data_IF_482323711407
#
_entry.id   IF_482323711407
#
_cell.length_a   1.000
_cell.length_b   1.000
_cell.length_c   1.000
_cell.angle_alpha   90.00
_cell.angle_beta   90.00
_cell.angle_gamma   90.00
#
_symmetry.space_group_name_H-M   'P 1'
#
loop_
_entity.id
_entity.type
_entity.pdbx_description
1 polymer ?
#
# COMPACT_ATOMS: atom_id res chain seq x y z
N UNK A 1 -2.25 -11.98 11.85
CA UNK A 1 -2.70 -12.17 11.05
C UNK A 1 -2.28 -11.54 9.76
N UNK A 2 -1.32 -11.96 8.57
CA UNK A 2 -0.34 -11.70 7.82
C UNK A 2 -0.88 -10.79 6.46
N UNK A 3 -1.41 -9.77 6.83
CA UNK A 3 -1.97 -9.40 6.00
C UNK A 3 -1.07 -7.65 4.92
N UNK A 4 -0.93 -7.77 3.51
CA UNK A 4 -0.12 -6.37 3.36
C UNK A 4 -0.99 -5.94 2.66
N UNK A 5 -0.67 -4.42 2.43
CA UNK A 5 -1.79 -4.04 0.78
C UNK A 5 -0.25 -3.77 -0.25
N UNK A 6 -0.77 -4.54 -1.56
CA UNK A 6 0.21 -4.68 -2.22
C UNK A 6 -0.38 -3.71 -3.21
N UNK A 7 0.58 -2.73 -3.83
CA UNK A 7 0.20 -1.55 -5.17
C UNK A 7 1.16 -2.03 -5.92
N UNK A 8 0.89 -1.50 -7.57
CA UNK A 8 1.35 -0.60 -8.32
C UNK A 8 1.16 0.83 -8.29
N UNK A 9 1.88 1.82 -8.99
CA UNK A 9 2.06 2.73 -9.25
C UNK A 9 3.00 3.38 -9.90
N UNK A 10 2.31 4.09 -11.07
CA UNK A 10 3.36 4.40 -12.18
C UNK A 10 3.85 6.29 -11.61
N UNK A 11 2.87 6.85 -11.02
CA UNK A 11 3.24 7.96 -10.77
C UNK A 11 2.49 8.54 -9.58
N UNK A 12 2.94 7.83 -8.57
CA UNK A 12 2.67 7.73 -7.21
C UNK A 12 1.55 7.86 -6.52
N UNK A 13 0.44 8.31 -7.07
CA UNK A 13 -0.99 8.57 -6.47
C UNK A 13 -1.55 6.99 -5.81
N UNK A 14 -0.94 5.95 -6.42
CA UNK A 14 -1.78 4.79 -5.83
C UNK A 14 -0.56 4.18 -4.69
N UNK A 15 0.76 4.79 -4.11
CA UNK A 15 1.66 5.04 -3.21
C UNK A 15 0.72 5.51 -1.98
N UNK A 16 0.31 6.48 -2.66
CA UNK A 16 -0.18 7.53 -1.54
C UNK A 16 -1.53 6.97 -0.74
N UNK A 17 -2.61 6.40 -1.37
CA UNK A 17 -3.96 5.42 -0.81
C UNK A 17 -3.43 4.18 -0.44
N UNK A 18 -2.41 3.91 -0.94
CA UNK A 18 -1.46 2.34 -0.76
C UNK A 18 -1.30 1.97 1.49
N UNK A 19 -0.14 3.36 1.57
CA UNK A 19 0.17 3.92 2.51
C UNK A 19 -1.09 4.17 3.36
N UNK A 20 -1.78 5.00 2.96
CA UNK A 20 -3.10 5.65 4.26
C UNK A 20 -3.65 4.00 4.29
N UNK A 21 -4.57 3.33 3.38
CA UNK A 21 -5.11 2.28 3.36
C UNK A 21 -4.33 1.19 4.65
N UNK A 22 -2.90 1.03 4.47
CA UNK A 22 -1.83 0.37 5.25
C UNK A 22 -1.75 1.33 6.59
N UNK A 23 -1.30 1.96 6.32
CA UNK A 23 -1.58 2.85 8.21
C UNK A 23 -3.04 2.68 8.75
N UNK A 24 -3.93 2.72 7.94
CA UNK A 24 -5.24 2.38 8.81
C UNK A 24 -5.82 0.76 9.44
N UNK A 25 -5.38 0.22 8.78
CA UNK A 25 -5.20 -1.50 8.90
C UNK A 25 -4.34 -1.62 9.81
N UNK A 26 -3.16 -0.96 10.34
CA UNK A 26 -2.19 -1.78 10.57
C UNK A 26 -1.22 -2.77 10.17
N UNK A 27 -0.98 -2.44 8.90
CA UNK A 27 -0.57 -2.98 8.05
C UNK A 27 0.73 -2.73 7.01
N UNK A 28 1.71 -3.25 6.53
CA UNK A 28 2.84 -2.72 5.67
C UNK A 28 2.13 -2.79 4.38
N UNK A 29 2.16 -1.41 3.24
CA UNK A 29 2.14 -1.33 2.14
C UNK A 29 3.29 -1.66 1.55
N UNK A 30 3.30 -2.51 0.23
CA UNK A 30 4.11 -3.13 -0.50
C UNK A 30 4.33 -2.95 -1.91
N UNK A 31 5.13 -2.18 -2.81
CA UNK A 31 4.75 -2.08 -4.52
C UNK A 31 5.16 -3.22 -5.33
N UNK A 32 4.67 -3.68 -5.95
CA UNK A 32 4.44 -4.56 -7.03
C UNK A 32 4.96 -3.69 -8.37
N UNK A 33 5.67 -4.53 -9.22
CA UNK A 33 6.35 -3.52 -10.05
C UNK A 33 5.73 -4.32 -11.23
#
# INVERSE_FOLDING_TARGET
>A
MNIEARYYSKSGNTKRIANAIAKQAGVSAVIIY
#
